data_IF_135566150833
#
_entry.id   IF_135566150833
#
_cell.length_a   1.000
_cell.length_b   1.000
_cell.length_c   1.000
_cell.angle_alpha   90.00
_cell.angle_beta   90.00
_cell.angle_gamma   90.00
#
_symmetry.space_group_name_H-M   'P 1'
#
loop_
_entity.id
_entity.type
_entity.pdbx_description
1 polymer ?
#
# COMPACT_ATOMS: atom_id res chain seq x y z
N UNK A 1 12.18 -4.48 -18.52
CA UNK A 1 11.33 -2.94 -18.85
C UNK A 1 10.57 -2.58 -17.76
N UNK A 2 10.72 -1.54 -16.51
CA UNK A 2 10.10 -1.73 -15.85
C UNK A 2 8.48 -1.45 -15.69
N UNK A 3 7.24 -2.04 -15.44
CA UNK A 3 5.84 -1.65 -15.80
C UNK A 3 5.41 -0.64 -14.19
N UNK A 4 4.53 0.60 -14.28
CA UNK A 4 4.19 1.00 -13.41
C UNK A 4 3.12 0.37 -12.24
N UNK A 5 3.64 0.22 -11.27
CA UNK A 5 2.79 -0.56 -10.29
C UNK A 5 1.30 -0.20 -10.02
N UNK A 6 0.87 0.77 -10.64
CA UNK A 6 -0.77 0.74 -10.32
C UNK A 6 -1.68 0.74 -11.95
N UNK A 7 -0.94 0.91 -13.00
CA UNK A 7 -1.65 0.61 -14.54
C UNK A 7 -1.11 -0.51 -15.25
N UNK A 8 -0.16 -0.99 -14.68
CA UNK A 8 0.82 -1.61 -15.45
C UNK A 8 1.71 -1.60 -16.74
N UNK A 9 1.01 -0.31 -17.09
CA UNK A 9 1.80 0.25 -18.56
C UNK A 9 3.61 0.42 -18.66
N UNK A 10 4.53 0.20 -19.52
CA UNK A 10 5.89 0.46 -19.12
C UNK A 10 5.76 2.06 -18.74
N UNK A 11 6.92 1.92 -17.91
CA UNK A 11 7.47 3.47 -17.54
C UNK A 11 7.87 4.43 -18.67
N UNK A 12 8.29 5.64 -18.09
CA UNK A 12 8.90 6.31 -19.05
C UNK A 12 10.18 6.71 -18.41
N UNK A 13 10.74 7.28 -19.23
CA UNK A 13 12.30 7.59 -18.96
C UNK A 13 12.53 8.80 -17.78
N UNK A 14 12.86 7.90 -16.89
CA UNK A 14 12.92 8.79 -15.66
C UNK A 14 12.00 8.46 -14.45
N UNK A 15 11.07 7.85 -14.61
CA UNK A 15 9.78 7.72 -13.60
C UNK A 15 10.41 6.17 -13.14
N UNK A 16 9.78 6.20 -11.55
CA UNK A 16 10.89 4.98 -11.21
C UNK A 16 9.26 4.56 -10.32
N UNK A 17 8.91 3.28 -10.26
CA UNK A 17 7.56 2.23 -9.34
C UNK A 17 6.49 2.87 -10.27
N UNK A 18 6.28 4.25 -10.51
CA UNK A 18 4.64 4.58 -10.78
C UNK A 18 5.01 5.63 -11.96
N UNK A 19 4.18 5.99 -12.79
CA UNK A 19 4.34 7.18 -13.64
C UNK A 19 3.70 8.23 -12.51
N UNK A 20 4.08 9.30 -13.03
CA UNK A 20 3.44 10.46 -12.12
C UNK A 20 2.10 11.13 -12.10
N UNK A 21 1.21 10.78 -13.24
CA UNK A 21 0.21 10.57 -13.15
C UNK A 21 -0.96 9.65 -12.67
N UNK A 22 -0.20 8.44 -12.70
CA UNK A 22 -0.82 7.39 -11.51
C UNK A 22 -0.26 7.86 -9.91
N UNK A 23 0.37 8.69 -9.51
CA UNK A 23 0.73 8.85 -8.46
C UNK A 23 -0.42 9.99 -7.97
N UNK A 24 -0.63 10.55 -8.94
CA UNK A 24 -1.60 12.04 -8.52
C UNK A 24 -2.71 11.17 -8.55
N UNK A 25 -3.07 10.33 -9.10
CA UNK A 25 -4.39 9.59 -9.24
C UNK A 25 -4.83 8.93 -8.25
N UNK A 26 -3.84 8.06 -7.53
CA UNK A 26 -4.54 7.46 -6.53
C UNK A 26 -3.77 7.86 -5.22
N UNK A 27 -2.91 8.62 -4.96
CA UNK A 27 -2.35 9.61 -3.74
C UNK A 27 -2.89 10.81 -3.62
N UNK A 28 -2.95 11.75 -4.70
CA UNK A 28 -3.24 13.07 -4.74
C UNK A 28 -2.10 13.94 -4.37
N UNK A 29 -0.57 13.39 -4.77
CA UNK A 29 0.41 13.67 -4.61
C UNK A 29 1.24 13.97 -5.65
N UNK A 30 2.46 14.77 -5.86
CA UNK A 30 3.03 15.23 -6.75
C UNK A 30 4.72 14.15 -7.01
N UNK A 31 4.48 13.36 -5.70
CA UNK A 31 5.55 12.00 -5.73
C UNK A 31 5.09 11.14 -5.01
N UNK A 32 5.90 9.80 -5.09
CA UNK A 32 5.24 8.94 -4.76
C UNK A 32 5.28 8.84 -3.02
N UNK A 33 4.13 8.53 -2.33
CA UNK A 33 4.57 9.09 -0.59
C UNK A 33 5.84 7.86 0.21
N UNK A 34 6.29 8.51 0.85
CA UNK A 34 7.13 7.54 1.27
C UNK A 34 6.49 6.55 2.29
N UNK A 35 6.41 5.10 2.22
CA UNK A 35 6.49 3.97 3.03
C UNK A 35 7.52 3.44 4.12
N UNK A 36 8.11 3.71 5.08
CA UNK A 36 9.26 3.67 5.70
C UNK A 36 9.32 2.18 6.29
N UNK A 37 8.37 1.17 6.16
CA UNK A 37 8.55 0.24 7.18
C UNK A 37 9.23 -1.06 6.49
N UNK A 38 10.04 -1.97 6.93
CA UNK A 38 10.90 -2.60 6.91
C UNK A 38 9.31 -4.08 6.51
N UNK A 39 9.33 -4.84 5.73
CA UNK A 39 8.01 -6.14 5.62
C UNK A 39 8.17 -6.89 7.25
N UNK A 40 9.17 -7.09 8.26
CA UNK A 40 9.30 -7.14 9.71
C UNK A 40 8.66 -6.51 10.43
N UNK A 41 8.70 -5.20 10.00
CA UNK A 41 7.96 -4.03 11.04
C UNK A 41 6.21 -4.00 10.93
N UNK A 42 6.21 -4.32 9.19
CA UNK A 42 4.52 -4.50 9.10
C UNK A 42 4.11 -5.39 9.76
N UNK A 43 4.85 -7.02 9.65
CA UNK A 43 3.70 -7.55 10.02
C UNK A 43 3.89 -7.86 11.52
N UNK A 44 5.24 -7.06 12.33
CA UNK A 44 4.87 -7.34 13.81
C UNK A 44 3.93 -6.00 14.13
N UNK A 45 3.88 -4.86 13.65
CA UNK A 45 2.30 -4.04 13.93
C UNK A 45 1.03 -5.11 13.09
N UNK A 46 1.70 -5.94 12.53
CA UNK A 46 0.10 -6.00 12.07
C UNK A 46 -0.81 -7.02 13.10
N UNK A 47 0.79 -7.81 14.00
CA UNK A 47 0.22 -8.63 14.67
C UNK A 47 0.04 -7.79 16.02
N UNK A 48 0.08 -6.96 16.44
CA UNK A 48 -0.89 -5.73 17.34
C UNK A 48 -1.87 -5.40 17.24
N UNK A 49 -1.87 -5.05 16.05
CA UNK A 49 -3.42 -4.94 15.73
C UNK A 49 -4.56 -5.55 15.84
N UNK A 50 -4.00 -6.82 15.38
CA UNK A 50 -5.02 -8.33 15.57
C UNK A 50 -4.96 -8.76 17.10
N UNK A 51 -4.13 -8.12 18.21
CA UNK A 51 -4.32 -8.45 19.28
C UNK A 51 -5.40 -7.55 19.77
N UNK A 52 -5.48 -6.12 19.35
CA UNK A 52 -6.52 -5.33 20.23
C UNK A 52 -6.92 -5.07 19.57
N UNK A 53 -7.87 -5.92 18.50
CA UNK A 53 -8.97 -6.14 18.30
C UNK A 53 -9.96 -7.26 18.80
N UNK A 54 -11.36 -7.02 19.20
CA UNK A 54 -12.37 -8.64 19.83
C UNK A 54 -12.91 -9.07 19.56
N UNK A 55 -13.06 -8.85 17.93
CA UNK A 55 -14.09 -9.25 16.97
C UNK A 55 -13.54 -9.37 15.84
N UNK A 56 -13.70 -11.18 15.20
CA UNK A 56 -13.53 -11.83 13.66
C UNK A 56 -13.34 -11.69 13.21
N UNK A 57 -12.15 -12.86 12.76
CA UNK A 57 -11.33 -13.10 12.29
C UNK A 57 -11.59 -13.47 10.74
N UNK A 58 -10.80 -12.21 9.72
CA UNK A 58 -10.37 -12.34 8.36
C UNK A 58 -9.25 -12.89 8.57
N UNK A 59 -8.64 -13.45 7.49
CA UNK A 59 -7.29 -14.53 8.12
C UNK A 59 -6.44 -13.63 7.33
N UNK A 60 -6.05 -12.00 6.55
CA UNK A 60 -5.25 -11.11 6.07
C UNK A 60 -5.16 -9.76 7.13
N UNK A 61 -3.96 -9.81 7.36
CA UNK A 61 -4.09 -8.60 8.24
C UNK A 61 -4.11 -7.21 7.18
N UNK A 62 -4.71 -5.81 7.92
CA UNK A 62 -4.89 -5.12 7.21
C UNK A 62 -4.41 -3.73 8.21
N UNK A 63 -3.65 -2.82 7.74
CA UNK A 63 -3.07 -1.73 8.28
C UNK A 63 -3.86 -0.57 7.68
N UNK A 64 -4.42 0.56 8.50
CA UNK A 64 -4.88 1.47 8.03
C UNK A 64 -3.76 2.62 8.17
N UNK A 65 -3.59 3.29 6.75
CA UNK A 65 -2.72 4.44 6.41
C UNK A 65 -3.01 5.68 6.25
N UNK A 66 -2.57 6.81 6.76
CA UNK A 66 -3.00 8.28 6.59
C UNK A 66 -1.98 8.63 5.95
N UNK A 67 -2.45 10.21 4.78
CA UNK A 67 -1.10 10.25 4.11
C UNK A 67 -0.61 12.02 5.07
N UNK A 68 0.02 11.86 5.44
CA UNK A 68 0.58 12.84 6.70
C UNK A 68 2.10 13.73 6.08
N UNK A 69 1.79 15.17 6.03
CA UNK A 69 2.94 15.82 5.96
C UNK A 69 4.41 15.90 7.49
N UNK A 70 5.59 15.42 6.43
CA UNK A 70 6.54 15.73 7.62
C UNK A 70 7.55 16.14 6.71
N UNK A 71 8.02 17.54 6.95
CA UNK A 71 9.39 17.59 6.58
C UNK A 71 9.42 18.33 5.13
N UNK A 72 7.94 18.91 4.64
CA UNK A 72 7.83 18.94 3.25
C UNK A 72 7.50 17.91 2.22
N UNK A 73 7.82 16.73 2.93
CA UNK A 73 7.93 15.38 2.30
C UNK A 73 5.93 14.39 3.20
N UNK A 74 5.48 13.94 2.08
CA UNK A 74 4.25 13.06 2.21
C UNK A 74 4.35 11.58 2.51
N UNK A 75 3.89 11.21 3.10
CA UNK A 75 4.36 10.03 3.91
C UNK A 75 3.28 9.29 4.37
N UNK A 76 3.32 7.95 4.61
CA UNK A 76 2.31 7.20 4.70
C UNK A 76 2.54 6.53 5.89
N UNK A 77 1.40 6.92 7.22
CA UNK A 77 1.50 6.85 8.33
C UNK A 77 0.18 5.93 8.91
N UNK A 78 1.27 4.29 9.67
CA UNK A 78 -0.56 3.67 10.32
C UNK A 78 -1.00 4.60 11.05
N UNK A 79 -2.07 4.37 10.99
CA UNK A 79 -3.31 4.75 11.66
C UNK A 79 -4.56 3.58 12.29
N UNK A 80 -5.16 4.11 13.48
CA UNK A 80 -6.20 3.10 14.16
C UNK A 80 -7.29 2.80 13.51
N UNK A 81 -8.12 4.14 13.06
CA UNK A 81 -9.05 4.73 12.31
C UNK A 81 -8.93 5.75 11.60
N UNK A 82 -10.04 5.75 10.56
CA UNK A 82 -9.80 6.88 9.32
C UNK A 82 -8.62 7.16 8.60
N UNK A 83 -8.11 6.22 8.42
CA UNK A 83 -7.37 5.76 6.70
C UNK A 83 -7.60 6.07 5.51
N UNK A 84 -6.86 6.96 4.73
CA UNK A 84 -7.62 7.29 3.57
C UNK A 84 -6.54 5.79 2.70
N UNK A 85 -6.12 4.73 3.18
CA UNK A 85 -5.37 3.82 2.34
C UNK A 85 -5.33 2.71 3.21
N UNK A 86 -5.01 1.62 2.47
CA UNK A 86 -5.11 0.26 3.55
C UNK A 86 -3.67 -0.37 2.83
N UNK A 87 -2.83 -0.53 3.79
CA UNK A 87 -1.61 -1.55 3.15
C UNK A 87 -2.26 -3.00 3.79
N UNK A 88 -1.82 -3.94 3.26
CA UNK A 88 -1.95 -5.31 3.13
C UNK A 88 -0.53 -6.10 3.11
N UNK A 89 -0.30 -5.96 4.18
CA UNK A 89 1.07 -6.51 4.36
C UNK A 89 1.18 -8.29 3.66
N UNK A 90 2.76 -8.43 3.10
CA UNK A 90 3.08 -9.64 2.52
C UNK A 90 2.99 -11.00 3.61
N UNK A 91 1.90 -11.80 2.83
CA UNK A 91 2.39 -12.79 3.97
C UNK A 91 3.20 -14.19 3.75
N UNK A 92 3.50 -15.12 4.76
CA UNK A 92 4.29 -16.07 4.29
C UNK A 92 3.81 -17.66 3.24
N UNK A 93 2.49 -17.19 3.88
CA UNK A 93 1.33 -18.43 3.36
C UNK A 93 1.39 -19.18 1.95
N UNK A 94 1.44 -17.54 0.92
CA UNK A 94 0.83 -17.29 0.08
C UNK A 94 1.85 -16.22 -0.45
N UNK A 95 3.15 -17.30 -1.45
CA UNK A 95 3.86 -16.21 -2.32
C UNK A 95 3.72 -14.89 -3.30
N UNK A 96 2.49 -14.60 -4.16
CA UNK A 96 2.01 -13.85 -4.58
C UNK A 96 0.53 -12.87 -4.30
N UNK A 97 0.20 -13.15 -3.03
CA UNK A 97 -1.14 -13.11 -2.58
C UNK A 97 -0.83 -11.27 -2.88
N UNK A 98 -0.50 -10.25 -2.13
CA UNK A 98 -0.52 -8.99 -2.73
C UNK A 98 -0.70 -8.80 -4.27
N UNK A 99 0.11 -9.29 -5.04
CA UNK A 99 -0.29 -9.42 -6.57
C UNK A 99 -1.56 -9.74 -7.33
N UNK A 100 -1.89 -10.81 -6.33
CA UNK A 100 -3.14 -11.98 -6.84
C UNK A 100 -4.00 -10.59 -6.68
N UNK A 101 -3.97 -10.14 -5.30
CA UNK A 101 -5.27 -9.18 -4.90
C UNK A 101 -5.37 -8.11 -5.95
N UNK A 102 -4.11 -7.29 -6.06
CA UNK A 102 -4.17 -6.16 -6.82
C UNK A 102 -4.42 -6.35 -8.82
N UNK A 103 -4.16 -7.83 -8.90
CA UNK A 103 -4.23 -8.33 -10.55
C UNK A 103 -5.95 -8.05 -10.36
N UNK A 104 -6.72 -8.97 -9.29
CA UNK A 104 -8.09 -8.87 -9.37
C UNK A 104 -8.84 -7.67 -9.19
N UNK A 105 -8.46 -6.61 -8.76
CA UNK A 105 -8.97 -5.27 -8.63
C UNK A 105 -8.56 -4.09 -9.64
N UNK A 106 -7.53 -4.62 -10.29
CA UNK A 106 -7.39 -4.51 -12.01
C UNK A 106 -8.41 -4.95 -13.15
N UNK A 107 -8.58 -6.37 -12.86
CA UNK A 107 -9.26 -7.42 -13.53
C UNK A 107 -11.07 -6.28 -13.41
N UNK A 108 -11.41 -6.10 -12.95
CA UNK A 108 -12.84 -5.52 -11.97
C UNK A 108 -12.74 -4.10 -12.28
N UNK A 109 -12.02 -3.41 -13.05
CA UNK A 109 -12.04 -2.07 -13.54
C UNK A 109 -13.08 -1.87 -14.63
N UNK A 110 -13.65 -1.37 -14.42
CA UNK A 110 -15.32 -0.88 -15.52
C UNK A 110 -14.34 0.04 -16.84
#
# INVERSE_FOLDING_TARGET
MCNCLYCYRPLLKGEKDMHQACIKKFFGTTTLPVLDYTTEQLDQLALQIIQDQTSLTGVQPKLSLHLNEHDGSKRLTIVGLWGGYICKPQTSQYEMMPEVEDLTMHLAEV
#
